data_IF_196188028766
#
_entry.id   IF_196188028766
#
_cell.length_a   1.000
_cell.length_b   1.000
_cell.length_c   1.000
_cell.angle_alpha   90.00
_cell.angle_beta   90.00
_cell.angle_gamma   90.00
#
_symmetry.space_group_name_H-M   'P 1'
#
loop_
_entity.id
_entity.type
_entity.pdbx_description
1 polymer ?
#
# COMPACT_ATOMS: atom_id res chain seq x y z
N UNK A 1 7.68 18.35 -8.92
CA UNK A 1 7.81 16.83 -8.57
C UNK A 1 6.86 15.91 -9.56
N UNK A 2 7.59 14.71 -9.92
CA UNK A 2 6.75 14.03 -11.02
C UNK A 2 6.01 13.39 -10.20
N UNK A 3 4.99 12.75 -11.14
CA UNK A 3 3.78 12.58 -10.59
C UNK A 3 3.17 10.76 -11.97
N UNK A 4 3.35 9.47 -11.76
CA UNK A 4 3.12 8.48 -12.04
C UNK A 4 2.17 7.90 -12.18
N UNK A 5 1.25 7.54 -13.11
CA UNK A 5 -0.26 7.17 -13.49
C UNK A 5 -0.17 5.80 -14.84
N UNK A 6 -0.29 5.15 -14.97
CA UNK A 6 -0.81 4.20 -15.62
C UNK A 6 -2.75 4.08 -15.93
N UNK A 7 -3.38 4.51 -17.01
CA UNK A 7 -4.58 4.05 -17.05
C UNK A 7 -5.06 2.44 -17.28
N UNK A 8 -4.04 1.13 -17.64
CA UNK A 8 -3.63 0.02 -17.43
C UNK A 8 -4.13 -0.52 -16.28
N UNK A 9 -4.13 0.37 -14.62
CA UNK A 9 -4.64 0.16 -13.75
C UNK A 9 -6.15 -0.19 -13.35
N UNK A 10 -6.86 0.79 -14.33
CA UNK A 10 -7.98 0.98 -14.53
C UNK A 10 -8.73 -0.83 -14.81
N UNK A 11 -8.04 -1.13 -15.55
CA UNK A 11 -8.38 -2.95 -16.19
C UNK A 11 -8.20 -4.44 -14.77
N UNK A 12 -8.20 -3.50 -13.13
CA UNK A 12 -8.51 -4.22 -11.84
C UNK A 12 -9.76 -3.02 -11.47
N UNK A 13 -10.65 -3.62 -11.78
CA UNK A 13 -11.91 -2.82 -11.10
C UNK A 13 -13.15 -3.78 -10.67
N UNK A 14 -12.79 -4.99 -9.80
CA UNK A 14 -14.10 -5.79 -9.51
C UNK A 14 -14.95 -5.04 -8.88
N UNK A 15 -16.26 -5.03 -9.13
CA UNK A 15 -17.80 -4.50 -8.43
C UNK A 15 -17.68 -4.64 -6.97
N UNK A 16 -17.66 -5.68 -6.38
CA UNK A 16 -17.98 -6.48 -5.44
C UNK A 16 -16.85 -6.76 -4.59
N UNK A 17 -16.83 -6.92 -3.46
CA UNK A 17 -15.84 -7.53 -2.57
C UNK A 17 -17.10 -8.25 -0.88
N UNK A 18 -16.73 -8.71 -0.04
CA UNK A 18 -17.10 -9.11 0.99
C UNK A 18 -17.18 -8.43 2.24
N UNK A 19 -17.88 -7.80 2.72
CA UNK A 19 -17.82 -6.56 4.04
C UNK A 19 -18.69 -7.64 4.94
N UNK A 20 -17.90 -7.97 6.22
CA UNK A 20 -18.78 -8.43 6.97
C UNK A 20 -19.48 -9.63 6.77
N UNK A 21 -19.17 -10.49 5.95
CA UNK A 21 -19.83 -11.82 4.84
C UNK A 21 -21.02 -11.56 4.24
N UNK A 22 -20.87 -10.41 3.81
CA UNK A 22 -22.20 -9.97 2.68
C UNK A 22 -21.65 -9.54 1.54
N UNK A 23 -21.69 -9.92 0.24
CA UNK A 23 -21.70 -9.08 -0.85
C UNK A 23 -21.92 -7.49 -0.20
N UNK A 24 -20.90 -6.23 -0.72
CA UNK A 24 -20.88 -5.27 -0.98
C UNK A 24 -20.37 -4.32 -2.05
N UNK A 25 -20.44 -3.36 -2.61
CA UNK A 25 -19.92 -2.43 -3.24
C UNK A 25 -18.11 -2.10 -3.32
N UNK A 26 -17.66 -2.48 -3.79
CA UNK A 26 -15.78 -2.33 -3.88
C UNK A 26 -16.05 -0.75 -4.14
N UNK A 27 -14.87 -0.29 -2.73
CA UNK A 27 -14.68 1.56 -2.45
C UNK A 27 -13.47 1.13 -3.61
N UNK A 28 -12.41 0.44 -3.91
CA UNK A 28 -11.24 0.31 -4.37
C UNK A 28 -11.61 0.36 -5.97
N UNK A 29 -12.30 1.29 -6.38
CA UNK A 29 -12.78 1.89 -8.22
C UNK A 29 -11.70 2.95 -8.77
N UNK A 30 -11.87 2.45 -9.64
CA UNK A 30 -10.94 3.75 -10.82
C UNK A 30 -11.50 4.83 -10.47
N UNK A 31 -13.22 5.32 -9.95
CA UNK A 31 -13.14 6.84 -9.36
C UNK A 31 -12.10 7.27 -8.60
N UNK A 32 -11.57 6.62 -7.75
CA UNK A 32 -10.51 6.88 -6.79
C UNK A 32 -9.19 7.48 -7.31
N UNK A 33 -8.75 6.89 -8.77
CA UNK A 33 -7.55 7.38 -9.12
C UNK A 33 -8.23 8.89 -10.11
N UNK A 34 -9.27 8.86 -10.41
CA UNK A 34 -9.89 10.29 -11.27
C UNK A 34 -10.03 11.32 -10.13
N UNK A 35 -10.16 11.11 -9.04
CA UNK A 35 -10.54 12.02 -7.98
C UNK A 35 -8.87 12.51 -7.62
N UNK A 36 -8.11 11.39 -7.61
CA UNK A 36 -6.74 11.99 -7.09
C UNK A 36 -6.00 12.96 -8.21
N UNK A 37 -6.37 12.61 -9.51
CA UNK A 37 -5.54 13.13 -10.71
C UNK A 37 -6.12 14.64 -10.97
N UNK A 38 -7.60 14.49 -10.70
CA UNK A 38 -8.39 16.01 -10.57
C UNK A 38 -7.39 17.11 -10.19
N UNK A 39 -7.06 16.44 -8.24
CA UNK A 39 -6.81 17.13 -7.42
C UNK A 39 -5.09 17.66 -7.96
N UNK A 40 -4.63 16.80 -8.36
CA UNK A 40 -3.12 16.45 -8.79
C UNK A 40 -2.87 18.13 -9.56
N UNK A 41 -4.29 17.84 -10.61
CA UNK A 41 -4.39 18.91 -12.05
C UNK A 41 -4.72 20.37 -10.96
N UNK A 42 -5.41 20.26 -10.15
CA UNK A 42 -5.64 21.72 -9.55
C UNK A 42 -4.51 22.46 -9.27
N UNK A 43 -3.60 21.50 -8.61
CA UNK A 43 -1.95 21.99 -8.30
C UNK A 43 -1.12 22.28 -9.12
N UNK A 44 -1.25 21.80 -10.80
CA UNK A 44 -0.24 21.84 -11.52
C UNK A 44 0.52 21.18 -11.68
N UNK A 45 0.11 20.00 -11.38
CA UNK A 45 0.91 18.50 -11.11
C UNK A 45 0.38 17.94 -12.41
N UNK A 46 1.43 17.01 -13.54
CA UNK A 46 0.90 16.25 -14.29
C UNK A 46 0.97 15.24 -13.66
N UNK A 47 0.36 13.86 -14.31
CA UNK A 47 0.92 12.79 -14.42
C UNK A 47 1.13 11.73 -15.52
N UNK A 48 2.44 11.30 -15.43
CA UNK A 48 3.45 10.44 -16.71
C UNK A 48 2.94 9.30 -16.38
N UNK A 49 2.59 8.61 -17.93
CA UNK A 49 2.80 6.84 -17.70
C UNK A 49 4.32 6.45 -17.62
N UNK A 50 4.15 4.93 -17.07
CA UNK A 50 5.14 4.69 -16.47
C UNK A 50 5.33 3.91 -18.31
N UNK A 51 7.25 3.96 -18.52
CA UNK A 51 7.23 3.12 -19.39
C UNK A 51 7.12 1.58 -20.40
N UNK A 52 6.95 1.48 -19.25
CA UNK A 52 6.17 -0.38 -19.73
C UNK A 52 5.30 -0.94 -18.37
N UNK A 53 4.43 -1.17 -18.31
CA UNK A 53 3.68 -1.83 -16.99
C UNK A 53 4.16 -3.37 -16.99
N UNK A 54 5.03 -4.12 -17.75
CA UNK A 54 4.85 -5.65 -17.93
C UNK A 54 6.71 -5.29 -18.38
N UNK A 55 7.65 -5.77 -17.59
CA UNK A 55 8.98 -5.49 -18.02
C UNK A 55 10.16 -6.75 -17.15
N UNK A 56 11.05 -7.46 -18.07
CA UNK A 56 11.68 -8.26 -17.20
C UNK A 56 12.55 -7.58 -15.92
N UNK A 57 12.60 -6.50 -16.20
CA UNK A 57 13.12 -5.56 -14.70
C UNK A 57 12.21 -5.70 -13.53
N UNK A 58 11.20 -4.83 -14.18
CA UNK A 58 9.75 -5.07 -13.09
C UNK A 58 9.43 -6.16 -12.36
N UNK A 59 9.67 -7.57 -12.87
CA UNK A 59 8.97 -8.94 -12.56
C UNK A 59 10.71 -9.56 -11.93
N UNK A 60 11.42 -9.33 -11.85
CA UNK A 60 12.66 -9.43 -11.71
C UNK A 60 12.72 -8.55 -10.16
N UNK A 61 12.47 -7.21 -9.81
CA UNK A 61 12.46 -6.50 -8.74
C UNK A 61 11.13 -6.94 -7.91
N UNK A 62 10.47 -7.66 -8.32
CA UNK A 62 9.02 -8.40 -7.69
C UNK A 62 9.48 -9.41 -7.02
N UNK A 63 10.32 -10.18 -7.44
CA UNK A 63 10.71 -11.54 -7.05
C UNK A 63 11.31 -11.29 -5.38
N UNK A 64 11.86 -9.81 -5.40
CA UNK A 64 12.82 -9.55 -3.97
C UNK A 64 11.66 -9.49 -3.05
N UNK A 65 10.98 -9.32 -3.32
CA UNK A 65 9.89 -9.26 -2.34
C UNK A 65 8.60 -9.95 -2.38
N UNK A 66 8.27 -10.36 -3.36
CA UNK A 66 7.08 -11.61 -3.68
C UNK A 66 7.69 -12.95 -3.56
N UNK A 67 7.27 -13.96 -3.03
CA UNK A 67 8.11 -15.09 -3.92
C UNK A 67 7.66 -15.51 -5.10
N UNK A 68 8.24 -16.12 -5.91
CA UNK A 68 8.14 -16.79 -7.12
C UNK A 68 6.50 -17.35 -7.54
N UNK A 69 6.29 -18.13 -6.66
CA UNK A 69 4.83 -18.95 -6.19
C UNK A 69 3.81 -18.05 -6.18
N UNK A 70 3.58 -16.99 -5.10
CA UNK A 70 2.78 -16.05 -5.46
C UNK A 70 2.45 -15.32 -6.47
N UNK A 71 3.54 -14.67 -7.24
CA UNK A 71 3.47 -14.05 -8.43
C UNK A 71 3.11 -15.10 -9.69
N UNK A 72 3.22 -16.03 -9.60
CA UNK A 72 2.50 -17.03 -10.56
C UNK A 72 1.22 -17.46 -10.56
N UNK A 73 0.87 -17.28 -9.30
CA UNK A 73 -0.45 -17.24 -8.74
C UNK A 73 -1.31 -16.66 -8.84
N UNK A 74 -0.66 -14.82 -8.89
CA UNK A 74 -1.86 -13.78 -9.27
C UNK A 74 -1.54 -13.49 -10.99
N UNK A 75 -0.66 -14.17 -11.64
CA UNK A 75 -0.55 -13.95 -13.16
C UNK A 75 -1.86 -15.30 -13.75
N UNK A 76 -1.86 -16.45 -13.02
CA UNK A 76 -2.76 -17.47 -13.17
C UNK A 76 -4.02 -18.18 -12.58
N UNK A 77 -4.00 -18.00 -11.38
CA UNK A 77 -5.64 -17.85 -11.17
C UNK A 77 -6.65 -17.37 -11.37
N UNK A 78 -6.67 -16.58 -12.46
CA UNK A 78 -8.04 -16.47 -12.75
C UNK A 78 -8.48 -17.31 -13.93
N UNK A 79 -7.33 -17.73 -14.45
CA UNK A 79 -7.46 -18.89 -15.79
C UNK A 79 -8.13 -20.18 -15.71
N UNK A 80 -7.24 -20.47 -14.18
CA UNK A 80 -7.02 -21.49 -13.38
C UNK A 80 -8.57 -21.93 -12.83
N UNK A 81 -8.85 -20.99 -12.41
CA UNK A 81 -10.14 -20.98 -11.82
C UNK A 81 -11.53 -20.62 -12.76
N UNK A 82 -11.42 -20.36 -13.66
CA UNK A 82 -12.54 -20.70 -14.46
C UNK A 82 -12.62 -21.79 -15.10
N UNK A 83 -11.55 -22.51 -15.37
CA UNK A 83 -11.62 -23.84 -15.66
C UNK A 83 -12.18 -24.90 -14.77
N UNK A 84 -12.21 -24.30 -13.65
CA UNK A 84 -13.12 -25.35 -12.85
C UNK A 84 -14.50 -25.54 -13.20
N UNK A 85 -15.64 -26.28 -13.10
CA UNK A 85 -16.94 -26.25 -13.67
C UNK A 85 -17.97 -25.50 -12.50
N UNK A 86 -18.70 -24.60 -12.49
CA UNK A 86 -19.59 -24.16 -11.61
C UNK A 86 -18.67 -22.63 -10.92
N UNK A 87 -17.83 -22.57 -11.70
CA UNK A 87 -16.54 -21.88 -10.41
C UNK A 87 -17.62 -20.28 -10.59
N UNK A 88 -17.26 -18.86 -10.19
CA UNK A 88 -17.81 -17.77 -10.14
C UNK A 88 -16.89 -16.95 -10.80
N UNK A 89 -17.19 -15.72 -11.23
CA UNK A 89 -16.67 -15.28 -11.93
C UNK A 89 -15.45 -14.29 -11.64
N UNK A 90 -15.52 -13.78 -10.18
CA UNK A 90 -13.85 -13.50 -9.66
C UNK A 90 -13.78 -15.02 -8.79
N UNK A 91 -12.46 -14.38 -8.69
CA UNK A 91 -11.34 -15.30 -7.69
C UNK A 91 -11.60 -14.94 -6.60
N UNK A 92 -12.72 -15.68 -5.20
CA UNK A 92 -12.40 -15.34 -3.81
C UNK A 92 -12.12 -16.79 -3.29
N UNK A 93 -11.62 -16.57 -1.91
CA UNK A 93 -11.25 -17.59 -1.05
C UNK A 93 -12.34 -18.14 -0.16
N UNK A 94 -12.75 -19.59 -0.10
CA UNK A 94 -13.40 -20.16 1.01
C UNK A 94 -13.35 -20.79 1.73
N UNK A 95 -11.52 -21.17 1.78
CA UNK A 95 -10.87 -22.10 2.80
C UNK A 95 -9.64 -21.18 2.93
N UNK A 96 -9.04 -21.37 4.33
CA UNK A 96 -7.49 -20.92 4.43
C UNK A 96 -6.56 -21.77 5.59
N UNK A 97 -5.53 -21.96 5.15
CA UNK A 97 -4.60 -22.69 6.22
C UNK A 97 -4.55 -22.32 7.20
N UNK A 98 -5.39 -22.02 7.96
CA UNK A 98 -5.81 -21.41 9.84
C UNK A 98 -4.46 -22.84 10.23
N UNK A 99 -4.17 -21.98 11.21
CA UNK A 99 -3.46 -22.71 12.50
C UNK A 99 -1.75 -23.19 11.75
N UNK A 100 -1.37 -22.60 11.13
CA UNK A 100 -0.29 -23.45 10.42
C UNK A 100 0.19 -24.08 9.21
N UNK A 101 -0.88 -24.58 8.45
CA UNK A 101 -0.89 -25.43 7.14
C UNK A 101 0.82 -25.40 6.70
N UNK A 102 1.05 -26.86 6.20
CA UNK A 102 2.29 -26.96 5.89
C UNK A 102 2.46 -27.25 4.21
N UNK A 103 1.47 -27.87 3.88
CA UNK A 103 0.93 -28.59 2.54
C UNK A 103 0.55 -27.45 1.61
N UNK A 104 1.53 -26.98 0.51
CA UNK A 104 0.73 -26.17 -0.57
C UNK A 104 -0.04 -27.15 -1.29
N UNK A 105 -1.38 -26.25 -1.78
CA UNK A 105 -2.18 -27.16 -2.71
C UNK A 105 -1.72 -26.70 -4.06
N UNK A 106 -2.21 -28.02 -4.84
CA UNK A 106 -2.00 -27.39 -6.44
C UNK A 106 -3.31 -27.01 -6.79
N UNK A 107 -4.72 -27.74 -6.35
CA UNK A 107 -5.82 -27.08 -6.44
C UNK A 107 -5.87 -25.63 -6.36
N UNK A 108 -7.03 -24.79 -7.40
CA UNK A 108 -6.90 -23.41 -7.52
C UNK A 108 -7.85 -22.96 -6.03
N UNK A 109 -8.70 -23.64 -5.69
CA UNK A 109 -9.30 -23.09 -4.32
C UNK A 109 -8.64 -23.27 -3.27
N UNK A 110 -7.64 -24.66 -2.74
CA UNK A 110 -6.29 -24.45 -2.23
C UNK A 110 -5.41 -23.15 -2.38
N UNK A 111 -5.26 -22.86 -3.82
CA UNK A 111 -4.47 -21.36 -3.47
C UNK A 111 -4.60 -20.66 -2.89
N UNK A 112 -6.13 -20.04 -3.56
CA UNK A 112 -6.65 -19.26 -3.39
C UNK A 112 -6.79 -18.77 -2.08
N UNK A 113 -7.54 -19.89 -1.41
CA UNK A 113 -7.26 -19.78 0.19
C UNK A 113 -5.58 -19.73 1.12
N UNK A 114 -4.89 -19.90 0.16
CA UNK A 114 -3.75 -19.61 0.42
C UNK A 114 -2.66 -18.56 0.30
N UNK A 115 -3.59 -18.24 -0.48
CA UNK A 115 -2.77 -16.58 -1.38
C UNK A 115 -3.89 -15.35 -1.59
N UNK A 116 -4.96 -15.47 -0.53
CA UNK A 116 -6.09 -14.42 -0.30
C UNK A 116 -6.02 -14.73 1.23
N UNK A 117 -5.40 -13.77 1.99
CA UNK A 117 -5.96 -13.94 3.48
C UNK A 117 -7.38 -13.56 3.88
N UNK A 118 -7.82 -12.25 2.95
CA UNK A 118 -9.11 -12.23 3.34
C UNK A 118 -10.00 -12.05 2.07
N UNK A 119 -11.62 -11.39 2.27
CA UNK A 119 -12.41 -11.56 1.09
C UNK A 119 -12.87 -10.46 0.75
N UNK A 120 -11.30 -9.44 0.78
CA UNK A 120 -11.45 -8.38 -0.26
C UNK A 120 -10.19 -8.12 -0.99
N UNK A 121 -9.83 -8.87 -1.61
CA UNK A 121 -8.91 -8.96 -3.09
C UNK A 121 -9.67 -9.89 -3.61
N UNK A 122 -10.61 -9.55 -4.39
CA UNK A 122 -11.55 -10.48 -5.56
C UNK A 122 -10.66 -10.37 -6.62
N UNK A 123 -10.21 -11.34 -7.29
CA UNK A 123 -9.38 -11.14 -8.67
C UNK A 123 -10.45 -11.27 -9.60
N UNK A 124 -10.87 -10.70 -10.98
CA UNK A 124 -11.23 -11.42 -12.22
C UNK A 124 -9.87 -11.06 -13.53
N UNK A 125 -10.51 -11.09 -14.73
CA UNK A 125 -9.65 -11.59 -15.68
C UNK A 125 -8.44 -10.80 -15.72
N UNK A 126 -8.73 -9.31 -16.25
CA UNK A 126 -7.75 -8.20 -16.37
C UNK A 126 -7.06 -7.70 -15.04
N UNK A 127 -7.24 -8.59 -13.99
CA UNK A 127 -6.67 -7.93 -12.73
C UNK A 127 -5.40 -7.50 -12.39
N UNK A 128 -4.68 -9.43 -13.31
CA UNK A 128 -3.58 -8.95 -12.78
C UNK A 128 -2.47 -7.47 -13.86
N UNK A 129 -3.21 -7.31 -14.81
CA UNK A 129 -2.84 -6.27 -16.03
C UNK A 129 -2.79 -5.01 -14.92
N UNK A 130 -3.98 -4.83 -14.31
CA UNK A 130 -3.73 -3.32 -13.42
C UNK A 130 -3.23 -3.56 -12.57
N UNK A 131 -3.13 -4.51 -11.32
CA UNK A 131 -2.20 -4.80 -10.68
C UNK A 131 -0.80 -4.86 -10.79
N UNK A 132 0.14 -5.44 -11.98
CA UNK A 132 0.91 -4.95 -12.40
C UNK A 132 1.24 -3.33 -12.74
N UNK A 133 0.25 -2.55 -13.56
CA UNK A 133 0.36 -1.16 -13.75
C UNK A 133 0.67 -0.51 -12.49
N UNK A 134 0.24 -0.99 -11.51
CA UNK A 134 0.48 -0.08 -9.80
C UNK A 134 1.56 -0.19 -9.86
N UNK A 135 2.50 -1.30 -10.05
CA UNK A 135 3.47 -1.57 -9.55
C UNK A 135 4.49 -0.94 -10.32
N UNK A 136 4.21 -1.20 -11.66
CA UNK A 136 4.96 0.07 -12.58
C UNK A 136 4.87 1.04 -12.34
N UNK A 137 3.97 2.02 -11.85
CA UNK A 137 3.65 3.51 -11.46
C UNK A 137 4.84 3.74 -10.59
N UNK A 138 4.74 2.90 -9.30
CA UNK A 138 5.56 2.89 -7.49
C UNK A 138 6.96 3.00 -8.30
N UNK A 139 7.69 1.64 -9.12
CA UNK A 139 8.95 1.44 -9.97
C UNK A 139 9.22 3.20 -10.67
N UNK A 140 8.61 3.58 -11.64
CA UNK A 140 8.90 4.61 -12.30
C UNK A 140 9.08 5.95 -11.03
N UNK A 141 8.42 6.19 -10.12
CA UNK A 141 8.64 6.96 -9.03
C UNK A 141 9.82 7.17 -8.18
N UNK A 142 10.13 5.87 -7.79
CA UNK A 142 11.23 5.32 -7.09
C UNK A 142 12.47 5.08 -8.59
N UNK A 143 12.49 5.16 -9.37
CA UNK A 143 13.27 5.06 -10.35
C UNK A 143 13.61 6.79 -10.55
N UNK A 144 13.11 7.43 -10.52
CA UNK A 144 13.16 8.88 -10.60
C UNK A 144 13.68 9.69 -9.38
N UNK A 145 13.52 9.27 -7.89
CA UNK A 145 14.17 9.68 -7.17
C UNK A 145 15.12 9.30 -6.64
N UNK A 146 15.35 7.56 -7.64
CA UNK A 146 16.97 7.02 -7.34
C UNK A 146 17.65 7.81 -8.19
N UNK A 147 17.09 8.47 -9.58
CA UNK A 147 17.78 9.06 -10.62
C UNK A 147 18.41 10.61 -10.08
N UNK A 148 17.66 11.13 -8.66
CA UNK A 148 18.55 12.24 -8.42
C UNK A 148 17.03 13.01 -8.51
N UNK A 149 15.98 13.01 -8.69
CA UNK A 149 14.70 13.79 -7.97
C UNK A 149 14.68 13.95 -6.85
N UNK A 150 14.48 14.63 -6.34
CA UNK A 150 14.04 15.11 -4.81
C UNK A 150 12.51 14.00 -4.43
N UNK A 151 12.15 14.53 -4.72
CA UNK A 151 10.41 13.55 -4.56
C UNK A 151 9.65 13.61 -5.88
N UNK A 152 9.13 12.30 -5.88
CA UNK A 152 8.17 11.88 -6.79
C UNK A 152 6.50 10.83 -6.38
N UNK A 153 6.03 10.97 -7.03
CA UNK A 153 4.58 10.56 -6.27
C UNK A 153 4.09 9.61 -7.38
N UNK A 154 3.70 8.49 -6.74
CA UNK A 154 2.83 7.00 -7.68
C UNK A 154 1.80 6.90 -7.19
N UNK A 155 0.92 7.41 -8.39
CA UNK A 155 -0.46 7.15 -7.61
C UNK A 155 -1.03 5.68 -8.38
N UNK A 156 -0.93 4.86 -6.98
CA UNK A 156 -0.85 3.67 -7.75
C UNK A 156 -2.25 3.53 -7.22
N UNK A 157 -2.92 2.50 -7.79
CA UNK A 157 -4.07 1.53 -7.88
C UNK A 157 -4.31 0.40 -8.58
N UNK A 158 -4.51 -0.83 -7.70
CA UNK A 158 -4.94 -1.03 -6.91
C UNK A 158 -3.44 -0.84 -5.55
N UNK A 159 -3.87 -0.42 -4.07
CA UNK A 159 -2.84 -0.53 -3.08
C UNK A 159 -2.21 -1.28 -2.64
N UNK A 160 -0.79 -1.61 -1.93
CA UNK A 160 -0.04 -2.31 -1.92
C UNK A 160 0.73 -2.69 -0.05
N UNK A 161 0.25 -2.22 0.84
CA UNK A 161 0.84 -2.33 2.19
C UNK A 161 0.83 -3.49 2.79
N UNK A 162 -1.15 -3.95 1.78
CA UNK A 162 -1.37 -4.96 2.80
C UNK A 162 -0.62 -6.47 2.29
N UNK A 163 -0.11 -6.51 1.05
CA UNK A 163 0.41 -7.55 0.40
C UNK A 163 1.91 -7.84 0.65
N UNK A 164 1.40 -8.92 1.81
CA UNK A 164 2.81 -10.15 2.11
C UNK A 164 3.90 -10.17 0.87
N UNK A 165 4.92 -11.21 1.34
CA UNK A 165 5.75 -12.10 0.60
C UNK A 165 4.99 -13.19 -0.29
N UNK A 166 3.85 -13.48 0.60
CA UNK A 166 2.46 -14.68 -0.17
C UNK A 166 1.45 -14.55 0.16
N UNK A 167 1.16 -13.06 0.08
CA UNK A 167 -0.15 -12.79 0.35
C UNK A 167 -0.62 -11.60 -0.18
N UNK A 168 -2.12 -12.01 -1.00
CA UNK A 168 -3.01 -10.39 -1.01
C UNK A 168 -4.06 -10.36 0.63
N UNK A 169 -4.20 -9.09 0.51
CA UNK A 169 -4.93 -9.32 1.56
C UNK A 169 -5.81 -7.00 1.60
N UNK A 170 -6.75 -6.99 1.80
CA UNK A 170 -7.21 -5.23 2.31
C UNK A 170 -6.95 -4.66 0.57
N UNK A 171 -7.58 -5.07 -0.64
CA UNK A 171 -7.71 -4.91 -1.87
C UNK A 171 -6.10 -4.48 -2.49
N UNK A 172 -5.14 -5.31 -1.46
CA UNK A 172 -3.86 -5.27 -2.06
C UNK A 172 -3.43 -6.60 -2.24
N UNK A 173 -2.33 -6.35 -3.87
CA UNK A 173 -1.93 -7.13 -4.27
C UNK A 173 -0.67 -7.66 -4.77
N UNK A 174 0.44 -6.42 -5.15
CA UNK A 174 1.58 -6.40 -5.08
C UNK A 174 2.06 -5.09 -4.22
N UNK A 175 3.15 -5.29 -3.19
CA UNK A 175 2.89 -3.94 -2.34
C UNK A 175 4.25 -3.33 -3.31
N UNK A 176 3.61 -2.23 -3.66
CA UNK A 176 4.01 -0.97 -4.37
C UNK A 176 5.55 0.03 -3.22
N UNK A 177 4.70 -0.30 -2.18
CA UNK A 177 5.56 0.43 -1.17
C UNK A 177 7.18 0.17 -0.86
N UNK A 178 6.65 -1.79 -0.23
CA UNK A 178 7.99 -2.31 -0.62
C UNK A 178 9.04 -2.52 -1.91
N UNK A 179 8.33 -2.63 -3.03
CA UNK A 179 8.32 -2.67 -4.43
C UNK A 179 9.59 -0.93 -4.39
N UNK A 180 9.16 0.01 -3.68
CA UNK A 180 10.08 1.48 -4.08
C UNK A 180 10.52 1.30 -2.99
N UNK A 181 10.41 0.79 -1.77
CA UNK A 181 11.90 0.71 -1.10
C UNK A 181 13.16 -0.19 -1.45
N UNK A 182 12.89 -1.59 -2.74
CA UNK A 182 13.94 -2.37 -2.84
C UNK A 182 14.72 -1.63 -4.01
N UNK A 183 14.02 -1.12 -5.14
CA UNK A 183 14.69 0.31 -5.78
C UNK A 183 15.15 1.12 -5.08
N UNK A 184 15.20 1.90 -3.89
CA UNK A 184 16.06 2.44 -3.35
C UNK A 184 17.07 2.33 -3.21
N UNK A 185 17.16 1.54 -2.41
CA UNK A 185 17.68 0.19 -1.87
C UNK A 185 18.95 0.14 -2.88
N UNK A 186 18.90 -0.01 -4.43
CA UNK A 186 20.01 -0.23 -5.01
C UNK A 186 20.81 1.24 -5.03
N UNK A 187 20.63 1.99 -4.17
CA UNK A 187 21.67 3.20 -4.29
C UNK A 187 21.51 3.89 -2.85
N UNK A 188 20.55 3.23 -2.32
CA UNK A 188 20.87 4.22 -0.72
C UNK A 188 21.04 2.90 0.19
N UNK A 189 21.88 3.09 1.48
CA UNK A 189 22.37 1.71 1.95
C UNK A 189 21.10 1.61 2.98
N UNK A 190 20.35 2.80 3.48
CA UNK A 190 19.34 2.62 4.30
C UNK A 190 17.82 3.71 3.69
N UNK A 191 17.25 3.06 3.83
CA UNK A 191 15.65 3.36 3.20
C UNK A 191 14.67 2.96 4.48
N UNK A 192 13.94 4.56 4.81
CA UNK A 192 12.68 3.68 5.37
C UNK A 192 11.50 3.99 5.12
N UNK A 193 10.48 3.23 5.37
CA UNK A 193 8.97 3.62 4.72
C UNK A 193 8.08 3.60 5.89
N UNK A 194 7.73 5.01 5.98
CA UNK A 194 6.32 5.44 7.04
C UNK A 194 5.15 5.64 6.32
N UNK A 195 4.51 4.65 7.06
CA UNK A 195 3.06 4.24 6.70
C UNK A 195 1.96 5.29 7.07
N UNK A 196 1.44 6.27 6.61
CA UNK A 196 0.42 7.41 7.42
C UNK A 196 -0.93 6.81 7.00
N UNK A 197 -1.44 5.55 6.61
CA UNK A 197 -2.74 4.87 5.83
C UNK A 197 -3.22 4.87 7.47
N UNK A 198 -4.69 4.73 7.13
CA UNK A 198 -5.58 4.57 8.37
C UNK A 198 -5.60 3.12 9.06
N UNK A 199 -4.76 2.12 8.07
CA UNK A 199 -4.61 0.94 8.11
C UNK A 199 -3.19 0.41 8.37
N UNK A 200 -3.09 -0.60 9.40
CA UNK A 200 -1.43 -1.39 9.38
C UNK A 200 -1.45 -1.61 8.08
N UNK A 201 0.34 -1.23 7.33
CA UNK A 201 0.83 -1.90 6.31
C UNK A 201 0.99 -3.14 6.55
N UNK A 202 0.56 -4.38 7.72
CA UNK A 202 0.88 -5.24 7.69
C UNK A 202 1.45 -6.40 6.45
N UNK A 203 1.36 -6.41 5.24
CA UNK A 203 2.32 -6.99 4.31
C UNK A 203 3.50 -6.24 4.22
N UNK A 204 3.77 -4.81 4.03
CA UNK A 204 4.67 -4.04 4.25
C UNK A 204 6.01 -4.32 5.38
N UNK A 205 5.11 -4.43 6.83
CA UNK A 205 6.05 -5.16 8.29
C UNK A 205 6.65 -6.73 7.18
N UNK A 206 5.62 -6.98 7.24
CA UNK A 206 6.63 -8.72 6.80
C UNK A 206 7.67 -9.02 5.77
N UNK A 207 7.19 -7.83 4.84
CA UNK A 207 8.25 -7.91 3.73
C UNK A 207 9.68 -8.16 4.77
N UNK A 208 9.79 -6.79 5.32
CA UNK A 208 10.82 -6.17 6.00
C UNK A 208 11.57 -6.80 7.13
N UNK A 209 10.54 -7.46 8.03
CA UNK A 209 10.92 -7.95 9.48
C UNK A 209 11.59 -8.36 9.87
N UNK A 210 12.18 -9.03 9.10
CA UNK A 210 13.39 -9.87 9.58
C UNK A 210 14.71 -8.94 8.86
N UNK A 211 14.94 -7.68 8.62
CA UNK A 211 15.74 -7.31 7.59
C UNK A 211 16.27 -6.00 8.32
N UNK A 212 17.48 -5.54 8.75
CA UNK A 212 18.02 -4.00 8.95
C UNK A 212 18.19 -3.18 8.51
N UNK A 213 18.19 -3.67 6.43
CA UNK A 213 17.87 -2.05 5.91
C UNK A 213 17.87 -1.52 5.34
N UNK A 214 16.04 -2.23 5.97
CA UNK A 214 14.90 -1.31 5.86
C UNK A 214 13.78 -0.88 6.67
N UNK A 215 13.72 0.13 7.10
CA UNK A 215 13.27 0.41 8.71
C UNK A 215 11.66 0.48 7.91
N UNK A 216 10.45 0.19 8.80
CA UNK A 216 9.19 -0.18 8.60
C UNK A 216 8.82 0.86 9.85
N UNK A 217 8.21 1.83 9.61
CA UNK A 217 7.21 2.77 10.54
C UNK A 217 5.75 2.86 10.28
N UNK A 218 4.76 2.77 11.35
CA UNK A 218 3.42 2.72 10.82
C UNK A 218 2.54 3.72 12.36
N UNK A 219 1.56 4.56 12.14
CA UNK A 219 0.75 5.09 12.78
C UNK A 219 -0.64 4.71 12.12
N UNK A 220 -1.49 3.73 12.82
CA UNK A 220 -2.27 3.34 12.40
C UNK A 220 -3.67 3.16 13.44
N UNK A 221 -5.07 3.18 12.96
CA UNK A 221 -6.01 2.73 13.96
C UNK A 221 -5.96 0.99 14.49
N UNK A 222 -6.42 1.36 15.73
CA UNK A 222 -5.73 -0.11 16.99
C UNK A 222 -5.93 -1.35 16.21
N UNK A 223 -5.49 -2.21 15.93
CA UNK A 223 -5.54 -3.79 15.34
C UNK A 223 -6.62 -4.23 16.08
N UNK A 224 -6.64 -3.98 18.02
CA UNK A 224 -7.85 -4.76 18.56
C UNK A 224 -9.24 -4.80 17.85
N UNK A 225 -9.45 -3.16 17.56
CA UNK A 225 -10.76 -2.90 16.85
C UNK A 225 -10.88 -2.78 15.25
N UNK A 226 -9.49 -2.60 14.63
CA UNK A 226 -9.70 -2.15 13.17
C UNK A 226 -8.47 -3.39 12.81
N UNK A 227 -8.88 -3.56 11.51
CA UNK A 227 -8.65 -4.14 10.14
C UNK A 227 -6.89 -3.71 10.21
N UNK A 228 -5.87 -4.68 9.86
CA UNK A 228 -6.41 -6.19 9.69
C UNK A 228 -6.05 -7.30 10.69
N UNK A 229 -5.99 -6.49 12.21
CA UNK A 229 -6.67 -7.43 13.48
C UNK A 229 -5.79 -8.31 13.98
N UNK A 230 -4.65 -8.90 13.46
CA UNK A 230 -3.76 -9.54 13.67
C UNK A 230 -1.89 -9.20 13.51
N UNK A 231 -1.90 -7.77 13.19
CA UNK A 231 -1.06 -7.62 13.06
C UNK A 231 -0.73 -5.96 13.57
N UNK A 232 0.59 -5.13 13.54
CA UNK A 232 -0.11 -3.97 14.02
C UNK A 232 0.32 -3.62 15.27
N UNK A 233 0.49 -4.49 16.31
CA UNK A 233 0.71 -4.59 17.78
C UNK A 233 1.76 -3.78 18.28
N UNK A 234 1.63 -2.78 19.36
CA UNK A 234 3.20 -1.86 19.27
C UNK A 234 4.53 -2.87 20.04
N UNK A 235 4.00 -4.10 20.64
CA UNK A 235 4.81 -4.99 20.87
C UNK A 235 5.98 -5.66 19.47
N UNK A 236 5.46 -5.51 18.38
CA UNK A 236 5.91 -5.65 17.29
C UNK A 236 7.23 -5.29 17.02
N UNK A 237 8.39 -5.53 17.10
CA UNK A 237 9.96 -4.67 16.89
C UNK A 237 10.86 -5.05 15.67
N UNK A 238 10.59 -6.16 15.34
CA UNK A 238 11.38 -7.29 14.17
C UNK A 238 12.08 -8.32 14.80
N UNK A 239 12.60 -8.98 13.89
CA UNK A 239 13.14 -10.11 14.45
C UNK A 239 14.62 -10.13 13.59
N UNK A 240 15.54 -11.17 14.24
CA UNK A 240 16.83 -11.27 13.70
C UNK A 240 17.55 -9.74 13.19
N UNK A 241 18.25 -10.16 12.20
CA UNK A 241 18.88 -8.33 11.88
C UNK A 241 17.84 -7.21 11.69
N UNK A 242 16.63 -7.52 11.83
CA UNK A 242 15.65 -6.33 11.73
C UNK A 242 15.34 -6.12 13.05
N UNK A 243 15.69 -6.94 14.04
CA UNK A 243 15.41 -6.19 15.43
C UNK A 243 15.55 -4.90 15.64
N UNK A 244 14.51 -3.86 16.10
CA UNK A 244 14.41 -2.81 16.22
C UNK A 244 14.07 -1.90 14.77
N UNK A 245 14.09 -2.77 13.84
CA UNK A 245 13.58 -1.92 12.71
C UNK A 245 12.35 -1.71 12.39
N UNK A 246 11.51 -2.29 13.08
CA UNK A 246 9.57 -2.08 12.58
C UNK A 246 9.23 -0.91 14.29
N UNK A 247 8.68 -0.17 13.87
CA UNK A 247 8.03 0.62 15.05
C UNK A 247 6.08 0.94 14.43
N UNK A 248 5.44 0.25 15.75
CA UNK A 248 4.01 0.82 15.60
C UNK A 248 3.39 1.40 16.33
N UNK A 249 2.57 2.31 16.20
CA UNK A 249 1.65 2.87 17.08
C UNK A 249 0.28 2.75 16.37
N UNK A 250 -0.43 2.13 17.22
CA UNK A 250 -1.46 1.97 17.19
C UNK A 250 -2.34 3.12 18.07
N UNK A 251 -3.64 3.96 17.58
CA UNK A 251 -4.36 4.67 18.01
C UNK A 251 -5.15 4.34 17.89
N UNK A 252 -6.19 5.07 19.20
CA UNK A 252 -7.73 4.25 19.79
C UNK A 252 -8.73 4.59 18.51
N UNK A 253 -9.56 4.39 18.12
CA UNK A 253 -10.62 4.88 17.47
C UNK A 253 -11.14 6.01 17.74
N UNK A 254 -11.48 7.18 16.99
CA UNK A 254 -12.11 8.48 16.74
C UNK A 254 -10.82 9.28 17.10
N UNK A 255 -9.00 8.85 17.43
CA UNK A 255 -8.22 9.93 17.29
C UNK A 255 -8.29 10.82 16.05
N UNK A 256 -8.29 12.05 16.42
CA UNK A 256 -7.96 13.23 15.63
C UNK A 256 -7.44 13.81 15.18
N UNK A 257 -6.98 14.87 14.53
CA UNK A 257 -5.79 15.12 13.96
C UNK A 257 -4.27 15.63 14.93
N UNK A 258 -4.53 15.86 16.41
CA UNK A 258 -4.08 16.30 17.51
C UNK A 258 -3.18 14.89 17.51
N UNK A 259 -4.05 14.42 17.75
CA UNK A 259 -3.62 12.83 18.27
C UNK A 259 -2.79 12.20 16.78
N UNK A 260 -3.37 11.88 15.94
CA UNK A 260 -2.55 11.73 14.97
C UNK A 260 -0.82 12.41 14.54
N UNK A 261 -1.03 13.20 14.79
CA UNK A 261 0.73 14.31 14.59
C UNK A 261 1.50 14.07 15.65
N UNK A 262 0.94 13.96 16.82
CA UNK A 262 1.45 13.56 18.42
C UNK A 262 2.27 12.02 17.75
N UNK A 263 1.25 11.20 17.34
CA UNK A 263 1.86 9.75 16.84
C UNK A 263 3.03 9.90 15.87
N UNK A 264 2.67 10.70 14.71
CA UNK A 264 3.81 10.69 13.78
C UNK A 264 5.03 11.38 14.43
N UNK A 265 5.01 12.43 15.12
CA UNK A 265 5.61 12.85 15.83
C UNK A 265 7.34 11.87 16.38
N UNK A 266 6.33 11.05 17.19
CA UNK A 266 6.72 9.77 17.95
C UNK A 266 7.63 8.21 16.98
N UNK A 267 6.48 8.49 15.69
CA UNK A 267 7.34 7.47 14.60
C UNK A 267 8.25 8.22 14.03
N UNK A 268 8.91 9.47 13.60
CA UNK A 268 9.59 10.09 13.61
C UNK A 268 10.98 9.86 14.44
N UNK A 269 10.63 10.28 15.20
CA UNK A 269 11.62 10.49 16.32
C UNK A 269 12.04 8.69 16.55
N UNK A 270 11.31 7.81 16.72
CA UNK A 270 11.53 6.38 17.12
C UNK A 270 12.85 6.05 15.47
N UNK A 271 12.60 6.67 14.44
CA UNK A 271 13.43 6.39 12.87
C UNK A 271 14.54 7.18 13.33
N UNK A 272 14.77 7.90 14.07
CA UNK A 272 15.98 9.09 13.97
C UNK A 272 17.43 8.39 14.02
N UNK A 273 17.14 7.50 15.17
CA UNK A 273 18.63 6.23 15.01
C UNK A 273 18.90 5.45 13.92
N UNK A 274 17.72 4.88 12.72
CA UNK A 274 18.48 3.99 11.85
C UNK A 274 19.05 5.46 10.68
N UNK A 275 18.64 6.74 10.45
CA UNK A 275 19.17 7.62 10.31
C UNK A 275 18.77 6.95 8.41
N UNK A 276 18.11 7.59 8.17
CA UNK A 276 17.58 6.92 6.37
C UNK A 276 18.23 7.84 5.48
N UNK A 277 18.41 7.37 4.56
CA UNK A 277 18.79 8.04 2.87
C UNK A 277 17.89 8.32 2.06
N UNK A 278 17.08 7.63 2.15
CA UNK A 278 16.01 7.88 1.38
C UNK A 278 14.75 7.64 2.54
N UNK A 279 13.46 8.26 1.84
CA UNK A 279 12.22 7.77 2.43
C UNK A 279 11.06 7.31 1.40
N UNK A 280 10.31 6.71 1.92
CA UNK A 280 8.84 6.30 1.50
C UNK A 280 8.03 6.97 1.79
N UNK A 281 6.42 7.03 1.58
CA UNK A 281 5.53 7.74 2.21
C UNK A 281 4.81 6.71 1.51
N UNK A 282 4.43 5.45 2.47
CA UNK A 282 2.68 5.17 2.26
C UNK A 282 1.78 6.01 2.56
N UNK A 283 1.25 6.41 1.38
CA UNK A 283 -0.01 7.64 1.46
C UNK A 283 -1.25 7.30 1.29
N UNK A 284 -2.10 6.97 2.56
CA UNK A 284 -3.67 6.86 2.93
C UNK A 284 -3.99 8.39 3.19
N UNK A 285 -5.20 8.05 2.64
CA UNK A 285 -5.82 9.13 2.84
C UNK A 285 -7.43 8.93 3.62
N UNK A 286 -7.55 7.72 3.90
CA UNK A 286 -8.65 7.13 4.86
C UNK A 286 -9.31 7.19 6.39
N UNK A 287 -7.77 8.40 6.84
CA UNK A 287 -7.58 8.28 8.45
C UNK A 287 -8.65 9.90 8.34
N UNK A 288 -9.83 10.37 6.83
CA UNK A 288 -10.35 11.64 7.27
C UNK A 288 -11.90 11.00 7.60
N UNK A 289 -12.39 12.20 8.05
CA UNK A 289 -13.32 11.69 9.23
C UNK A 289 -14.73 11.18 8.20
N UNK A 290 -14.68 11.68 7.05
CA UNK A 290 -15.99 11.42 6.21
C UNK A 290 -15.77 10.19 4.96
N UNK A 291 -14.56 9.71 5.40
CA UNK A 291 -14.19 8.01 4.33
C UNK A 291 -15.20 7.14 5.22
N UNK A 292 -15.52 6.36 3.99
CA UNK A 292 -16.42 5.27 4.31
C UNK A 292 -16.02 4.13 4.95
N UNK A 293 -14.67 4.22 5.03
CA UNK A 293 -14.40 2.92 5.97
C UNK A 293 -14.43 3.18 7.32
N UNK A 294 -14.75 4.56 7.81
CA UNK A 294 -13.91 5.39 9.12
C UNK A 294 -13.37 4.91 10.06
N UNK A 295 -12.45 4.96 10.94
CA UNK A 295 -11.53 5.23 12.18
C UNK A 295 -10.98 5.82 12.89
N UNK A 296 -10.56 7.05 12.55
CA UNK A 296 -9.84 7.90 12.99
C UNK A 296 -10.81 9.06 12.50
N UNK A 297 -10.53 10.36 12.70
CA UNK A 297 -11.73 11.66 12.55
C UNK A 297 -10.56 13.26 12.62
N UNK A 298 -9.99 12.58 11.19
CA UNK A 298 -9.02 13.76 10.78
C UNK A 298 -9.72 14.64 10.27
N UNK A 299 -9.63 16.35 10.11
CA UNK A 299 -10.08 17.04 8.95
C UNK A 299 -9.09 17.04 7.70
N UNK A 300 -9.81 17.65 6.70
CA UNK A 300 -9.00 17.75 5.94
C UNK A 300 -7.49 18.87 5.83
N UNK A 301 -7.48 20.07 6.88
CA UNK A 301 -6.54 20.96 7.05
C UNK A 301 -5.67 19.97 8.12
N UNK A 302 -5.92 18.47 8.96
CA UNK A 302 -4.66 18.05 9.18
C UNK A 302 -4.21 17.43 8.67
N UNK A 303 -4.07 17.19 6.82
CA UNK A 303 -3.37 16.41 6.00
C UNK A 303 -1.96 17.44 5.47
N UNK A 304 -1.87 18.92 5.98
CA UNK A 304 -1.22 19.66 5.66
C UNK A 304 0.01 19.47 6.51
N UNK A 305 -0.04 19.60 8.14
CA UNK A 305 1.03 19.39 8.77
C UNK A 305 1.40 17.98 8.54
N UNK A 306 0.45 16.75 8.72
CA UNK A 306 1.67 15.64 8.01
C UNK A 306 2.78 15.83 7.10
N UNK A 307 1.93 16.25 5.75
CA UNK A 307 3.06 16.85 4.83
C UNK A 307 4.12 17.42 5.18
N UNK A 308 3.93 18.13 6.42
CA UNK A 308 5.14 19.61 6.39
C UNK A 308 5.97 18.64 7.55
N UNK A 309 5.60 17.70 8.43
CA UNK A 309 6.89 16.89 8.83
C UNK A 309 7.96 16.13 8.02
N UNK A 310 7.10 15.28 7.34
CA UNK A 310 7.37 14.50 6.25
C UNK A 310 8.55 15.39 5.10
N UNK A 311 8.63 16.35 4.63
CA UNK A 311 8.80 17.00 3.86
C UNK A 311 10.30 17.51 5.09
N UNK A 312 10.35 18.11 6.17
CA UNK A 312 11.20 18.52 7.05
C UNK A 312 12.46 17.41 7.24
N UNK A 313 12.40 15.85 6.95
CA UNK A 313 13.02 15.43 6.75
C UNK A 313 14.22 15.49 6.06
N UNK A 314 13.69 16.03 5.04
CA UNK A 314 14.93 16.77 4.06
C UNK A 314 15.58 15.67 3.10
N UNK A 315 14.98 14.41 2.77
CA UNK A 315 15.47 13.34 2.26
C UNK A 315 14.80 13.35 0.70
N UNK A 316 15.34 12.36 -0.26
CA UNK A 316 15.05 11.86 -1.17
C UNK A 316 13.67 10.91 -1.10
N UNK A 317 12.48 11.35 -1.53
CA UNK A 317 11.00 10.76 -0.89
C UNK A 317 10.12 10.16 -2.41
N UNK A 318 9.64 8.99 -1.72
CA UNK A 318 8.73 8.51 -3.29
C UNK A 318 7.23 8.52 -2.16
N UNK A 319 6.58 9.47 -2.75
CA UNK A 319 5.12 8.79 -2.45
C UNK A 319 4.16 7.91 -3.07
N UNK A 320 3.53 6.78 -2.32
CA UNK A 320 3.30 5.60 -3.00
C UNK A 320 1.85 6.02 -2.45
N UNK A 321 0.65 6.07 -3.36
CA UNK A 321 -0.82 6.17 -2.79
C UNK A 321 -1.51 4.99 -2.26
N UNK A 322 -1.82 4.66 -1.42
CA UNK A 322 -2.27 3.58 -0.34
C UNK A 322 -4.15 4.02 -0.22
N UNK A 323 -4.77 4.31 0.62
CA UNK A 323 -6.11 3.88 1.17
C UNK A 323 -6.77 5.49 0.50
N UNK A 324 -7.36 5.65 1.29
CA UNK A 324 -8.92 7.04 1.24
C UNK A 324 -9.37 6.48 -0.26
N UNK A 325 -10.89 6.99 -0.17
CA UNK A 325 -11.81 5.96 -0.68
C UNK A 325 -12.84 7.53 -1.25
N UNK A 326 -13.73 7.18 -2.45
CA UNK A 326 -14.07 7.88 -3.16
C UNK A 326 -15.34 8.99 -2.04
N UNK A 327 -14.28 9.84 -1.57
CA UNK A 327 -15.39 11.37 -1.35
C UNK A 327 -15.38 12.43 -1.70
N UNK A 328 -16.27 13.56 -1.47
CA UNK A 328 -15.90 14.73 -1.86
C UNK A 328 -14.81 15.24 -1.27
N UNK A 329 -14.28 15.08 -0.43
CA UNK A 329 -13.06 15.12 0.50
C UNK A 329 -11.47 14.77 -0.11
N UNK A 330 -11.49 13.69 -0.89
CA UNK A 330 -10.34 12.68 -1.27
C UNK A 330 -9.36 13.38 -1.89
N UNK A 331 -9.90 14.50 -2.78
CA UNK A 331 -8.85 15.49 -3.39
C UNK A 331 -8.26 16.61 -2.83
N UNK A 332 -9.48 16.63 -1.63
CA UNK A 332 -8.88 18.15 -1.03
C UNK A 332 -7.81 18.08 -0.26
N UNK A 333 -7.77 16.16 0.47
CA UNK A 333 -6.86 15.88 1.56
C UNK A 333 -5.52 15.73 1.14
N UNK A 334 -5.62 15.04 -0.58
CA UNK A 334 -4.64 14.91 -0.97
C UNK A 334 -4.22 16.13 -1.47
N UNK A 335 -4.36 17.79 -1.63
CA UNK A 335 -3.74 18.92 -2.04
C UNK A 335 -3.60 19.69 -0.39
N UNK A 336 -4.37 19.59 0.70
CA UNK A 336 -3.89 19.43 1.29
C UNK A 336 -2.21 19.16 2.40
N UNK A 337 -2.04 17.81 2.15
CA UNK A 337 -0.87 17.02 2.48
C UNK A 337 0.19 17.46 1.21
N UNK A 338 0.19 17.99 0.02
CA UNK A 338 0.94 18.27 -1.16
C UNK A 338 1.01 19.43 -0.43
N UNK A 339 0.53 20.32 -0.44
CA UNK A 339 0.99 21.77 0.32
C UNK A 339 1.96 21.81 1.21
N UNK A 340 1.39 21.20 2.76
CA UNK A 340 2.40 20.81 3.22
C UNK A 340 3.42 19.99 3.27
N UNK A 341 4.19 19.11 2.18
CA UNK A 341 4.82 18.77 1.68
C UNK A 341 5.98 19.30 0.82
N UNK A 342 5.06 20.43 0.33
CA UNK A 342 6.26 21.97 0.16
C UNK A 342 6.45 21.63 -1.96
N UNK A 343 5.03 20.93 -2.23
CA UNK A 343 4.96 20.97 -3.61
C UNK A 343 3.57 22.13 -4.18
N UNK A 344 3.71 23.00 -3.94
CA UNK A 344 2.79 23.77 -5.17
C UNK A 344 4.00 24.88 -6.27
#
# INVERSE_FOLDING_TARGET
MQCFYSPAQDRHAPATFLLRGAPAPSPERPERAERLAEALGGLGLRLSSPASIDSPGLRQRLETIHTPRYLQFLETIHARWRAMPGAAELVAPNVHPAGGGHHYPEHPIGQAGWHLHDMACPIGADSFAGILASAASAEAAADAVKGGERAAYALCRPPGHHAGPERAGGFCFLNNAALAACILRERYARVAIVDVDLHHGNGTQDIFYARGDVWTGSLHADPSEFYPFFWGGADERGSGDGEGANLNIPLSIDSNGRGFIEALDRLLEGMAAFRPEALIVALGLDAHKDDPLAGLALDTEDFTPIGARLNALDLPTVLVQEGGYPTPSLGNNLAAFLRGFGTT
#
